data_IF_122275177604
#
_entry.id   IF_122275177604
#
_cell.length_a   1.000
_cell.length_b   1.000
_cell.length_c   1.000
_cell.angle_alpha   90.00
_cell.angle_beta   90.00
_cell.angle_gamma   90.00
#
_symmetry.space_group_name_H-M   'P 1'
#
loop_
_entity.id
_entity.type
_entity.pdbx_description
1 polymer ?
#
# COMPACT_ATOMS: atom_id res chain seq x y z
N UNK A 1 -10.01 3.62 17.72
CA UNK A 1 -9.07 3.28 16.23
C UNK A 1 -9.49 2.93 15.53
N UNK A 2 -10.37 2.99 14.26
CA UNK A 2 -10.25 2.61 13.03
C UNK A 2 -9.18 2.65 11.82
N UNK A 3 -8.35 3.82 11.98
CA UNK A 3 -7.59 3.49 10.96
C UNK A 3 -6.42 3.47 11.22
N UNK A 4 -6.27 2.83 12.45
CA UNK A 4 -4.60 2.08 12.76
C UNK A 4 -4.21 1.00 12.01
N UNK A 5 -4.66 0.06 11.62
CA UNK A 5 -4.42 -0.75 10.64
C UNK A 5 -4.13 -0.46 9.39
N UNK A 6 -4.57 0.82 8.85
CA UNK A 6 -4.47 1.52 7.77
C UNK A 6 -2.97 1.94 7.62
N UNK A 7 -2.65 2.91 9.31
CA UNK A 7 -1.33 3.65 9.46
C UNK A 7 -0.38 2.52 9.43
N UNK A 8 -0.49 1.33 10.01
CA UNK A 8 0.18 0.30 10.25
C UNK A 8 1.01 -0.33 8.70
N UNK A 9 -0.26 -0.19 7.88
CA UNK A 9 0.05 -0.87 6.67
C UNK A 9 0.81 -0.11 5.57
N UNK A 10 0.51 1.15 5.86
CA UNK A 10 1.48 2.35 5.35
C UNK A 10 3.03 2.05 5.16
N UNK A 11 3.47 1.80 6.69
CA UNK A 11 4.81 0.99 6.75
C UNK A 11 5.30 -0.02 7.07
N UNK A 12 4.17 -0.91 6.06
CA UNK A 12 4.77 -2.48 5.90
C UNK A 12 6.37 -2.65 5.07
N UNK A 13 6.83 -1.46 4.36
CA UNK A 13 8.00 -1.04 3.83
C UNK A 13 8.57 0.21 3.41
N UNK A 14 9.18 0.55 3.30
CA UNK A 14 9.68 1.74 3.19
C UNK A 14 8.71 2.62 2.24
N UNK A 15 7.91 3.86 3.30
CA UNK A 15 7.32 4.55 2.15
C UNK A 15 8.27 5.64 1.83
N UNK A 16 8.23 6.30 0.21
CA UNK A 16 5.90 5.68 -0.56
C UNK A 16 5.84 4.49 -1.14
N UNK A 17 6.64 3.45 -0.83
CA UNK A 17 6.56 2.57 -1.70
C UNK A 17 5.06 1.66 -1.49
N UNK A 18 4.09 0.98 -0.26
CA UNK A 18 3.20 1.12 0.01
C UNK A 18 2.20 2.08 -0.24
N UNK A 19 2.41 3.49 0.13
CA UNK A 19 1.23 4.04 -0.28
C UNK A 19 0.94 4.41 -1.76
N UNK A 20 1.96 4.32 -2.37
CA UNK A 20 2.01 3.89 -4.03
C UNK A 20 1.40 2.85 -4.39
N UNK A 21 1.31 1.91 -3.99
CA UNK A 21 0.47 0.50 -4.19
C UNK A 21 -0.65 0.24 -4.03
N UNK A 22 -1.12 1.29 -3.00
CA UNK A 22 -2.26 1.21 -2.66
C UNK A 22 -3.08 2.15 -3.35
N UNK A 23 -2.83 3.29 -3.95
CA UNK A 23 -3.59 3.79 -4.77
C UNK A 23 -3.24 3.61 -6.16
N UNK A 24 -2.48 2.62 -6.64
CA UNK A 24 -2.34 1.94 -7.67
C UNK A 24 -3.68 0.87 -7.83
N UNK A 25 -3.79 0.48 -6.64
CA UNK A 25 -4.87 -0.56 -6.51
C UNK A 25 -6.41 -0.12 -6.36
N UNK A 26 -6.12 1.16 -5.85
CA UNK A 26 -7.45 1.87 -5.93
C UNK A 26 -8.00 2.61 -7.53
N UNK A 27 -7.01 2.25 -8.08
CA UNK A 27 -7.33 3.13 -9.39
C UNK A 27 -6.99 4.43 -9.68
N UNK A 28 -5.59 4.67 -9.05
CA UNK A 28 -5.88 6.16 -8.52
C UNK A 28 -4.13 6.16 -9.26
N UNK A 29 -3.83 7.51 -9.98
CA UNK A 29 -2.77 7.96 -10.76
C UNK A 29 -1.84 7.58 -9.20
N UNK A 30 -0.37 6.71 -9.43
CA UNK A 30 0.32 6.60 -8.57
C UNK A 30 1.75 6.36 -9.02
N UNK A 31 1.95 6.18 -10.22
CA UNK A 31 3.02 5.51 -11.19
C UNK A 31 3.67 4.72 -10.40
N UNK A 32 5.34 4.33 -10.66
CA UNK A 32 6.17 3.54 -10.30
C UNK A 32 6.99 4.05 -9.49
N UNK A 33 7.56 3.61 -8.51
CA UNK A 33 8.83 4.24 -7.85
C UNK A 33 10.06 4.34 -8.26
N UNK A 34 10.75 5.18 -7.95
CA UNK A 34 12.22 5.01 -8.86
C UNK A 34 12.79 4.49 -7.75
N UNK A 35 14.23 4.01 -8.55
CA UNK A 35 15.38 3.73 -7.66
C UNK A 35 15.99 4.93 -6.75
N UNK A 36 16.38 4.49 -5.75
CA UNK A 36 16.80 3.39 -5.27
C UNK A 36 15.41 2.39 -5.00
N UNK A 37 14.42 2.73 -4.61
CA UNK A 37 13.51 2.20 -4.48
C UNK A 37 12.94 0.87 -5.20
N UNK A 38 12.35 -0.39 -4.86
CA UNK A 38 11.47 -1.27 -5.37
C UNK A 38 10.32 -1.53 -5.36
N UNK A 39 9.46 -1.88 -6.29
CA UNK A 39 8.08 -2.27 -5.67
C UNK A 39 7.92 -3.36 -4.61
N UNK A 40 6.98 -2.97 -4.00
CA UNK A 40 6.22 -3.67 -2.98
C UNK A 40 6.70 -5.22 -2.79
N UNK A 41 6.80 -5.65 -1.97
CA UNK A 41 7.29 -7.83 -2.00
C UNK A 41 5.59 -7.96 -2.28
N UNK A 42 5.01 -9.02 -2.59
CA UNK A 42 4.03 -10.17 -3.21
C UNK A 42 3.70 -9.92 -1.64
N UNK A 43 4.41 -10.66 -0.45
CA UNK A 43 3.74 -10.77 0.69
C UNK A 43 3.15 -9.82 1.51
N UNK A 44 3.68 -8.22 1.05
CA UNK A 44 3.06 -6.99 1.81
C UNK A 44 2.03 -7.04 0.72
N UNK A 45 2.54 -6.85 -0.35
CA UNK A 45 0.91 -6.37 -1.37
C UNK A 45 -0.54 -7.35 -1.06
N UNK A 46 -0.03 -8.51 -0.70
CA UNK A 46 -1.27 -9.30 0.03
C UNK A 46 -2.00 -8.56 1.03
N UNK A 47 -1.25 -8.50 2.19
CA UNK A 47 -1.26 -7.44 3.50
C UNK A 47 -1.65 -6.60 3.41
N UNK A 48 -1.23 -5.18 2.28
CA UNK A 48 -1.88 -4.49 1.89
C UNK A 48 -3.25 -4.49 1.24
N UNK A 49 -3.93 -5.09 0.16
CA UNK A 49 -4.37 -5.15 -0.07
C UNK A 49 -6.13 -5.59 0.88
N UNK A 50 -5.69 -7.04 1.89
CA UNK A 50 -6.41 -7.24 2.36
C UNK A 50 -6.51 -5.99 3.81
N UNK A 51 -5.85 -4.91 4.46
CA UNK A 51 -6.32 -3.75 4.59
C UNK A 51 -7.15 -2.63 4.28
N UNK A 52 -6.99 -2.96 2.61
CA UNK A 52 -7.93 -1.96 1.96
C UNK A 52 -9.02 -2.50 1.76
N UNK A 53 -9.45 -3.91 1.95
CA UNK A 53 -10.53 -4.58 1.31
C UNK A 53 -11.51 -4.41 2.70
N UNK A 54 -10.93 -4.64 3.74
CA UNK A 54 -11.40 -4.07 5.01
C UNK A 54 -12.01 -2.53 5.23
N UNK A 55 -11.38 -1.80 4.56
CA UNK A 55 -12.03 -0.37 4.36
C UNK A 55 -12.86 -0.03 3.35
N UNK A 56 -13.24 -0.76 2.34
CA UNK A 56 -14.11 -0.61 1.05
C UNK A 56 -13.07 0.32 0.37
N UNK A 57 -11.89 0.19 0.82
CA UNK A 57 -11.24 1.03 -0.94
C UNK A 57 -11.03 0.53 -1.92
N UNK A 58 -10.58 -0.71 -1.50
CA UNK A 58 -10.53 -1.99 -3.25
C UNK A 58 -11.46 -3.28 -3.02
#
# INVERSE_FOLDING_TARGET
>A
MRLFSLFEAMFLETNPIPVKKAAEMMGLPAGHVRLPLSALSVDNEGKLRKVLEGFGMV
#
